data_IF_723949148758
#
_entry.id   IF_723949148758
#
_cell.length_a   1.000
_cell.length_b   1.000
_cell.length_c   1.000
_cell.angle_alpha   90.00
_cell.angle_beta   90.00
_cell.angle_gamma   90.00
#
_symmetry.space_group_name_H-M   'P 1'
#
loop_
_entity.id
_entity.type
_entity.pdbx_description
1 polymer ?
#
# COMPACT_ATOMS: atom_id res chain seq x y z
N UNK A 1 -10.21 -15.99 6.26
CA UNK A 1 -10.56 -14.98 6.32
C UNK A 1 -9.41 -13.85 7.12
N UNK A 2 -9.23 -14.11 8.36
CA UNK A 2 -8.33 -13.09 9.11
C UNK A 2 -6.74 -13.04 8.95
N UNK A 3 -6.17 -14.76 8.08
CA UNK A 3 -4.92 -14.39 7.52
C UNK A 3 -4.81 -13.60 6.26
N UNK A 4 -5.62 -13.23 5.35
CA UNK A 4 -5.79 -12.83 3.79
C UNK A 4 -6.16 -11.12 4.74
N UNK A 5 -6.76 -10.85 5.60
CA UNK A 5 -6.80 -9.54 5.82
C UNK A 5 -5.52 -9.17 6.89
N UNK A 6 -5.13 -9.60 7.04
CA UNK A 6 -3.64 -9.85 7.49
C UNK A 6 -2.36 -9.38 6.99
N UNK A 7 -2.79 -9.79 5.47
CA UNK A 7 -1.71 -9.66 4.15
C UNK A 7 -2.65 -8.49 3.27
N UNK A 8 -3.94 -7.98 3.52
CA UNK A 8 -4.45 -7.06 2.96
C UNK A 8 -4.80 -7.75 1.45
N UNK A 9 -5.31 -8.65 1.44
CA UNK A 9 -5.75 -9.80 0.63
C UNK A 9 -7.04 -9.90 0.44
N UNK A 10 -8.08 -9.07 0.92
CA UNK A 10 -9.74 -9.48 0.87
C UNK A 10 -10.39 -9.13 -0.81
N UNK A 11 -9.58 -8.53 -1.19
CA UNK A 11 -9.40 -7.78 -2.20
C UNK A 11 -9.99 -9.35 -3.35
N UNK A 12 -8.66 -10.13 -2.98
CA UNK A 12 -8.33 -11.72 -3.91
C UNK A 12 -9.08 -12.65 -3.36
N UNK A 13 -9.30 -12.58 -1.84
CA UNK A 13 -10.05 -13.78 -1.15
C UNK A 13 -10.85 -14.67 -1.81
N UNK A 14 -11.72 -14.24 -2.96
CA UNK A 14 -12.47 -15.32 -3.87
C UNK A 14 -11.79 -16.31 -5.04
N UNK A 15 -10.27 -15.65 -4.93
CA UNK A 15 -9.41 -16.42 -5.63
C UNK A 15 -8.88 -17.80 -5.15
N UNK A 16 -8.95 -18.27 -4.49
CA UNK A 16 -9.03 -19.70 -3.32
C UNK A 16 -7.84 -20.39 -4.39
N UNK A 17 -8.25 -20.65 -5.68
CA UNK A 17 -7.47 -21.69 -6.64
C UNK A 17 -5.87 -20.96 -6.47
N UNK A 18 -5.97 -19.88 -6.91
CA UNK A 18 -4.54 -18.98 -7.08
C UNK A 18 -3.29 -18.66 -5.83
N UNK A 19 -4.76 -18.43 -4.44
CA UNK A 19 -3.98 -18.68 -3.16
C UNK A 19 -3.56 -19.85 -3.09
N UNK A 20 -4.07 -21.23 -3.01
CA UNK A 20 -4.06 -22.03 -2.60
C UNK A 20 -2.38 -22.94 -3.88
N UNK A 21 -2.44 -22.17 -5.43
CA UNK A 21 -1.00 -22.64 -5.89
C UNK A 21 0.01 -22.02 -5.00
N UNK A 22 0.04 -20.55 -5.02
CA UNK A 22 0.75 -19.84 -4.77
C UNK A 22 1.49 -20.67 -3.17
N UNK A 23 0.37 -20.90 -2.46
CA UNK A 23 1.38 -21.88 -0.98
C UNK A 23 1.33 -22.79 -1.83
N UNK A 24 1.47 -23.39 -2.09
CA UNK A 24 2.11 -24.88 -2.73
C UNK A 24 3.04 -24.71 -3.59
N UNK A 25 3.62 -23.54 -4.39
CA UNK A 25 4.61 -23.64 -4.62
C UNK A 25 5.96 -22.64 -3.91
N UNK A 26 5.16 -22.19 -2.79
CA UNK A 26 6.30 -21.31 -2.14
C UNK A 26 6.92 -20.62 -2.91
N UNK A 27 8.27 -20.16 -2.67
CA UNK A 27 9.25 -19.43 -2.90
C UNK A 27 10.53 -19.48 -3.38
N UNK A 28 10.97 -20.65 -2.94
CA UNK A 28 12.56 -21.35 -3.02
C UNK A 28 12.59 -21.47 -4.27
N UNK A 29 12.01 -21.51 -5.57
CA UNK A 29 11.89 -21.82 -6.56
C UNK A 29 12.03 -20.14 -7.17
N UNK A 30 12.69 -19.97 -7.80
CA UNK A 30 12.79 -18.49 -8.67
C UNK A 30 11.77 -18.54 -9.97
N UNK A 31 11.47 -19.31 -10.03
CA UNK A 31 10.22 -19.66 -11.24
C UNK A 31 8.37 -19.71 -10.40
N UNK A 32 8.84 -19.64 -9.13
CA UNK A 32 7.72 -20.18 -8.64
C UNK A 32 6.56 -18.84 -8.83
N UNK A 33 5.08 -19.39 -8.64
CA UNK A 33 4.26 -18.22 -8.84
C UNK A 33 3.96 -17.41 -8.15
N UNK A 34 4.67 -17.48 -6.77
CA UNK A 34 4.89 -16.26 -5.84
C UNK A 34 5.74 -15.60 -6.12
N UNK A 35 7.00 -15.74 -6.77
CA UNK A 35 7.87 -15.03 -7.45
C UNK A 35 7.59 -14.33 -8.64
N UNK A 36 6.57 -15.01 -9.56
CA UNK A 36 6.42 -14.31 -10.72
C UNK A 36 5.23 -13.18 -10.78
N UNK A 37 4.60 -13.00 -9.93
CA UNK A 37 3.19 -12.37 -9.90
C UNK A 37 3.87 -10.66 -9.36
N UNK A 38 3.06 -9.74 -10.21
CA UNK A 38 3.24 -8.28 -9.65
C UNK A 38 2.93 -8.27 -8.17
N UNK A 39 1.87 -8.96 -8.24
CA UNK A 39 1.20 -8.67 -6.35
C UNK A 39 2.37 -8.66 -5.70
N UNK A 40 3.13 -8.20 -4.65
CA UNK A 40 4.26 -8.44 -3.92
C UNK A 40 3.64 -9.11 -2.32
N UNK A 41 2.54 -9.12 -2.33
CA UNK A 41 1.81 -10.09 -1.25
C UNK A 41 0.83 -11.23 -1.22
N UNK A 42 1.31 -12.19 -2.78
CA UNK A 42 1.28 -12.86 -2.68
C UNK A 42 2.24 -13.86 -2.31
N UNK A 43 3.92 -13.21 -2.64
CA UNK A 43 5.14 -13.54 -1.94
C UNK A 43 4.86 -13.35 -0.50
N UNK A 44 4.62 -12.37 0.19
CA UNK A 44 5.09 -11.84 1.34
C UNK A 44 3.88 -13.44 2.14
N UNK A 45 3.01 -13.81 1.03
CA UNK A 45 1.96 -14.39 2.31
C UNK A 45 2.90 -15.80 2.27
N UNK A 46 3.08 -16.48 0.79
CA UNK A 46 3.93 -17.48 0.70
C UNK A 46 5.40 -18.08 1.21
N UNK A 47 5.54 -16.89 1.72
CA UNK A 47 7.34 -16.39 2.57
C UNK A 47 6.84 -16.93 3.94
N UNK A 48 5.97 -16.17 4.60
CA UNK A 48 5.54 -16.47 6.10
C UNK A 48 5.00 -17.79 6.17
N UNK A 49 4.04 -18.42 5.22
CA UNK A 49 3.87 -19.89 5.46
C UNK A 49 4.25 -21.27 4.95
N UNK A 50 5.25 -20.72 3.77
CA UNK A 50 6.25 -21.74 3.20
C UNK A 50 5.78 -23.21 3.07
N UNK A 51 4.85 -23.46 2.84
CA UNK A 51 4.29 -24.64 3.00
C UNK A 51 4.97 -26.04 2.09
N UNK A 52 5.72 -25.45 1.22
CA UNK A 52 6.67 -26.05 0.04
C UNK A 52 7.79 -26.90 1.33
N UNK A 53 8.26 -25.56 2.19
CA UNK A 53 9.60 -26.26 2.89
C UNK A 53 9.49 -26.53 4.02
N UNK A 54 8.11 -26.34 4.54
CA UNK A 54 7.75 -26.62 6.00
C UNK A 54 6.40 -27.91 6.12
N UNK A 55 6.14 -27.89 5.33
CA UNK A 55 4.83 -28.64 4.83
C UNK A 55 3.88 -27.81 6.34
N UNK A 56 2.99 -28.92 6.90
CA UNK A 56 1.97 -28.02 7.61
C UNK A 56 2.55 -27.53 8.76
N UNK A 57 4.18 -27.74 9.34
CA UNK A 57 4.47 -27.48 10.67
C UNK A 57 4.22 -25.89 10.67
N UNK A 58 4.59 -25.19 9.54
CA UNK A 58 4.53 -24.09 9.33
C UNK A 58 3.75 -23.09 9.88
N UNK A 59 2.43 -23.62 10.22
CA UNK A 59 1.41 -23.18 10.96
C UNK A 59 1.62 -23.36 12.75
N UNK A 60 2.54 -23.85 13.08
CA UNK A 60 2.75 -24.22 14.39
C UNK A 60 3.99 -22.92 14.68
N UNK A 61 4.38 -22.65 14.20
CA UNK A 61 6.17 -21.74 14.26
C UNK A 61 5.43 -20.39 15.17
N UNK A 62 5.75 -20.17 16.08
CA UNK A 62 5.68 -18.74 17.07
C UNK A 62 5.46 -17.58 15.77
N UNK A 63 7.16 -17.93 15.26
CA UNK A 63 7.23 -16.14 14.18
C UNK A 63 6.10 -16.04 13.40
N UNK A 64 4.89 -17.26 12.81
CA UNK A 64 4.31 -16.97 11.46
C UNK A 64 2.80 -16.90 12.39
N UNK A 65 2.60 -17.34 13.53
CA UNK A 65 1.72 -17.28 14.44
C UNK A 65 1.21 -15.90 15.20
N UNK A 66 2.72 -15.47 15.56
CA UNK A 66 2.77 -13.94 16.09
C UNK A 66 2.72 -13.19 14.91
N UNK A 67 3.66 -13.77 13.84
CA UNK A 67 3.56 -12.17 12.80
C UNK A 67 2.07 -11.80 12.24
N UNK A 68 1.30 -13.13 12.12
CA UNK A 68 -0.10 -12.94 11.28
C UNK A 68 -0.96 -12.36 12.09
N UNK A 69 -0.26 -12.36 13.76
CA UNK A 69 -1.29 -11.17 14.26
C UNK A 69 -0.89 -10.20 14.54
N UNK A 70 -0.07 -9.86 14.68
CA UNK A 70 0.62 -8.40 14.54
C UNK A 70 0.10 -8.06 13.37
N UNK A 71 0.47 -8.48 12.52
CA UNK A 71 -0.12 -7.80 10.63
C UNK A 71 -1.40 -7.88 10.70
N UNK A 72 -2.21 -8.70 11.29
CA UNK A 72 -3.84 -8.11 11.22
C UNK A 72 -4.29 -7.32 12.46
N UNK A 73 -3.57 -7.22 13.15
CA UNK A 73 -4.18 -6.19 14.35
C UNK A 73 -3.78 -4.79 13.39
N UNK A 74 -2.80 -4.08 13.18
CA UNK A 74 -1.49 -3.04 12.02
C UNK A 74 -3.09 -3.13 11.13
N UNK A 75 -3.05 -3.56 10.08
CA UNK A 75 -4.17 -3.57 8.92
C UNK A 75 -5.70 -3.07 9.68
N UNK A 76 -6.15 -4.14 11.11
CA UNK A 76 -7.46 -3.75 11.23
C UNK A 76 -7.74 -2.23 11.77
N UNK A 77 -6.36 -1.61 12.84
CA UNK A 77 -6.27 -0.47 13.03
C UNK A 77 -6.06 0.79 11.38
N UNK A 78 -5.24 0.30 10.56
CA UNK A 78 -4.66 0.78 9.35
C UNK A 78 -6.25 1.00 8.87
N UNK A 79 -7.44 0.46 8.77
CA UNK A 79 -8.64 0.27 8.42
C UNK A 79 -9.51 1.05 9.02
N UNK A 80 -9.64 0.79 10.47
CA UNK A 80 -10.28 2.00 11.41
C UNK A 80 -10.23 2.79 10.83
N UNK A 81 -8.61 3.23 11.58
CA UNK A 81 -8.21 4.86 11.06
C UNK A 81 -8.74 5.12 9.79
N UNK A 82 -8.98 4.82 8.73
CA UNK A 82 -9.53 5.35 7.57
C UNK A 82 -10.90 5.15 7.41
N UNK A 83 -11.67 4.61 8.00
CA UNK A 83 -13.11 4.51 8.47
C UNK A 83 -13.40 6.25 9.19
N UNK A 84 -12.37 7.00 9.83
CA UNK A 84 -12.31 8.16 10.15
C UNK A 84 -11.67 9.22 9.19
N UNK A 85 -10.70 8.75 8.86
CA UNK A 85 -9.89 9.79 7.55
C UNK A 85 -9.20 8.82 6.88
N UNK A 86 -9.61 8.98 5.58
CA UNK A 86 -8.59 8.02 4.44
C UNK A 86 -7.50 8.54 4.57
N UNK A 87 -7.25 9.92 4.45
CA UNK A 87 -5.72 10.67 4.73
C UNK A 87 -4.62 9.66 5.93
N UNK A 88 -5.12 9.37 6.79
CA UNK A 88 -4.52 8.78 7.84
C UNK A 88 -4.38 7.21 7.87
N UNK A 89 -5.21 6.32 7.03
CA UNK A 89 -5.08 5.08 6.51
C UNK A 89 -3.89 5.44 5.20
N UNK A 90 -4.00 5.83 3.98
CA UNK A 90 -2.82 6.36 3.13
C UNK A 90 -1.23 6.65 3.86
N UNK A 91 -1.70 7.74 4.55
CA UNK A 91 -0.40 7.64 5.66
C UNK A 91 0.26 7.02 6.11
N UNK A 92 -0.32 5.92 7.15
CA UNK A 92 0.17 4.72 8.20
C UNK A 92 0.64 3.64 6.52
N UNK A 93 -0.71 3.22 5.81
CA UNK A 93 -0.20 2.45 4.97
C UNK A 93 1.45 2.91 4.38
N UNK A 94 1.48 3.89 3.76
CA UNK A 94 2.76 4.63 3.46
C UNK A 94 4.32 4.41 4.29
N UNK A 95 4.25 4.83 5.51
CA UNK A 95 4.83 4.59 6.58
C UNK A 95 5.42 2.99 6.70
N UNK A 96 4.35 2.35 6.46
CA UNK A 96 4.80 0.63 6.61
C UNK A 96 5.34 0.39 5.69
N UNK A 97 5.25 0.44 4.29
CA UNK A 97 4.94 -0.11 3.00
C UNK A 97 6.70 0.49 2.77
N UNK A 98 7.09 1.44 2.64
CA UNK A 98 7.80 2.97 2.02
C UNK A 98 9.63 2.24 2.53
N UNK A 99 9.96 1.67 3.58
CA UNK A 99 11.48 1.34 3.75
C UNK A 99 11.45 0.12 3.13
N UNK A 100 10.68 -0.66 2.67
CA UNK A 100 11.31 -1.89 1.95
C UNK A 100 10.99 -1.49 0.71
N UNK A 101 10.50 -0.43 0.05
CA UNK A 101 10.51 -0.16 -1.43
C UNK A 101 12.01 -0.31 -1.93
N UNK A 102 12.38 -0.81 -3.08
CA UNK A 102 14.02 -0.80 -4.19
C UNK A 102 12.99 -0.45 -5.53
N UNK A 103 11.96 0.15 -5.71
CA UNK A 103 11.91 0.19 -7.25
C UNK A 103 10.89 1.44 -7.05
N UNK A 104 11.07 2.29 -8.15
CA UNK A 104 9.33 3.70 -8.24
C UNK A 104 8.31 2.53 -9.04
N UNK A 105 8.66 1.49 -9.69
CA UNK A 105 7.76 0.60 -10.53
C UNK A 105 6.52 -0.01 -9.18
N UNK A 106 7.12 -0.17 -8.20
CA UNK A 106 6.38 -1.07 -6.92
C UNK A 106 5.43 0.59 -6.50
N UNK A 107 6.16 1.90 -6.15
CA UNK A 107 4.98 2.75 -5.83
C UNK A 107 3.93 3.07 -7.38
N UNK A 108 4.40 2.78 -8.47
CA UNK A 108 3.18 2.73 -9.48
C UNK A 108 2.33 1.96 -9.90
N UNK A 109 2.85 0.27 -9.03
CA UNK A 109 1.69 -0.82 -8.87
C UNK A 109 1.19 -0.74 -8.32
N UNK A 110 1.29 -0.27 -7.08
CA UNK A 110 0.23 0.49 -5.85
C UNK A 110 -0.51 1.49 -5.94
N UNK A 111 -1.40 1.47 -6.06
CA UNK A 111 -2.67 2.95 -5.85
C UNK A 111 -2.32 3.76 -4.66
N UNK A 112 -1.83 2.86 -3.22
CA UNK A 112 -1.99 3.69 -1.93
C UNK A 112 -0.81 4.21 -1.94
N UNK A 113 0.40 3.49 -2.35
CA UNK A 113 1.93 4.12 -2.43
C UNK A 113 1.52 5.31 -3.43
N UNK A 114 1.08 5.25 -4.61
CA UNK A 114 0.84 6.08 -5.51
C UNK A 114 0.35 8.12 -5.27
N UNK A 115 -0.83 7.47 -4.78
CA UNK A 115 -1.47 8.49 -4.08
C UNK A 115 -1.37 9.13 -2.85
N UNK A 116 -0.12 8.58 -2.06
CA UNK A 116 0.64 9.39 -0.99
C UNK A 116 1.68 10.14 -1.84
N UNK A 117 2.43 9.70 -2.69
CA UNK A 117 3.72 10.42 -4.02
C UNK A 117 2.98 11.40 -4.82
N UNK A 118 1.68 10.97 -5.39
CA UNK A 118 1.20 11.96 -5.98
C UNK A 118 1.05 13.43 -5.24
N UNK A 119 0.18 12.90 -3.95
CA UNK A 119 -0.06 14.30 -3.20
C UNK A 119 0.92 15.06 -3.08
N UNK A 120 1.66 14.10 -1.94
CA UNK A 120 3.41 14.51 -1.42
C UNK A 120 3.96 15.48 -2.30
N UNK A 121 4.18 14.80 -3.45
CA UNK A 121 5.16 15.53 -4.50
C UNK A 121 4.36 16.82 -5.57
N UNK A 122 3.13 17.32 -5.37
CA UNK A 122 2.15 17.76 -5.95
C UNK A 122 1.92 17.50 -7.52
N UNK A 123 2.42 16.23 -8.04
CA UNK A 123 2.10 15.83 -9.37
C UNK A 123 1.08 15.87 -9.96
N UNK A 124 0.81 16.40 -10.84
CA UNK A 124 0.16 16.60 -11.98
C UNK A 124 -1.44 15.58 -12.12
N UNK A 125 -2.67 15.37 -12.02
CA UNK A 125 -3.61 14.89 -12.47
C UNK A 125 -3.29 14.05 -13.65
N UNK A 126 -3.37 14.45 -14.21
CA UNK A 126 -2.94 13.73 -15.63
C UNK A 126 -1.59 13.21 -15.65
N UNK A 127 -0.93 12.80 -14.69
CA UNK A 127 0.35 12.03 -14.94
C UNK A 127 -0.14 10.28 -15.03
N UNK A 128 -0.95 9.58 -14.79
CA UNK A 128 -1.60 8.41 -15.14
C UNK A 128 -2.11 8.37 -16.63
N UNK A 129 -1.80 9.04 -17.05
CA UNK A 129 -2.06 9.18 -19.16
C UNK A 129 -0.82 9.02 -20.03
N UNK A 130 0.25 9.14 -18.86
CA UNK A 130 1.47 8.92 -19.65
C UNK A 130 2.11 7.59 -19.57
N UNK A 131 2.89 6.62 -20.15
CA UNK A 131 3.35 5.68 -20.42
C UNK A 131 4.27 5.78 -19.22
N UNK A 132 4.05 4.59 -18.36
CA UNK A 132 4.48 4.10 -16.86
C UNK A 132 5.93 4.83 -17.26
N UNK A 133 6.83 4.56 -18.09
CA UNK A 133 8.83 4.86 -18.06
C UNK A 133 8.47 6.06 -17.88
N UNK A 134 7.85 7.33 -18.31
CA UNK A 134 7.63 9.17 -18.40
C UNK A 134 6.90 8.59 -16.61
N UNK A 135 6.21 8.43 -16.04
CA UNK A 135 6.12 8.62 -14.74
C UNK A 135 6.92 8.31 -13.89
N UNK A 136 7.36 6.98 -14.20
CA UNK A 136 8.74 6.36 -13.39
C UNK A 136 9.82 7.72 -13.56
N UNK A 137 10.70 8.23 -14.42
CA UNK A 137 11.11 9.60 -14.82
C UNK A 137 10.53 10.78 -13.66
N UNK A 138 9.72 11.14 -14.23
CA UNK A 138 9.33 12.18 -13.69
C UNK A 138 9.26 11.94 -12.04
N UNK A 139 8.58 11.14 -11.40
CA UNK A 139 8.89 10.58 -9.62
C UNK A 139 10.32 10.56 -9.44
N UNK A 140 11.15 9.67 -10.54
CA UNK A 140 12.44 9.45 -9.84
C UNK A 140 13.15 11.01 -9.45
N UNK A 141 12.66 12.28 -10.44
CA UNK A 141 13.81 13.46 -10.62
C UNK A 141 13.01 14.08 -9.06
N UNK A 142 12.15 13.71 -8.26
CA UNK A 142 11.71 14.23 -7.59
C UNK A 142 11.49 14.18 -5.98
N UNK A 143 12.03 11.98 -5.99
CA UNK A 143 11.88 11.24 -5.13
C UNK A 143 12.86 10.48 -4.98
N UNK A 144 14.25 10.33 -4.33
CA UNK A 144 14.99 9.22 -4.40
C UNK A 144 14.27 8.19 -3.38
N UNK A 145 14.21 6.93 -4.17
CA UNK A 145 13.53 5.70 -4.04
C UNK A 145 14.19 5.67 -1.91
N UNK A 146 15.72 5.59 -2.14
CA UNK A 146 16.73 4.99 -1.06
C UNK A 146 16.55 5.98 -0.08
N UNK A 147 16.20 7.18 -0.14
CA UNK A 147 15.79 8.27 1.11
C UNK A 147 14.60 7.74 1.77
N UNK A 148 13.37 6.61 1.28
CA UNK A 148 12.49 6.40 1.96
C UNK A 148 12.88 5.30 3.47
N UNK A 149 13.99 5.29 3.03
CA UNK A 149 14.65 3.87 4.51
C UNK A 149 15.22 5.01 5.26
N UNK A 150 15.12 5.91 5.84
CA UNK A 150 15.48 6.70 6.50
C UNK A 150 14.06 7.56 7.43
N UNK A 151 13.89 7.32 8.38
CA UNK A 151 12.71 7.60 8.69
C UNK A 151 12.61 8.82 8.92
N UNK A 152 13.14 10.23 9.03
CA UNK A 152 13.31 11.45 9.46
C UNK A 152 13.35 11.93 7.99
N UNK A 153 13.47 11.20 6.94
CA UNK A 153 13.19 11.88 4.92
C UNK A 153 11.62 11.15 4.97
N UNK A 154 11.10 9.92 5.62
CA UNK A 154 10.12 9.27 4.83
C UNK A 154 9.10 10.03 6.17
N UNK A 155 9.32 10.45 7.62
CA UNK A 155 7.99 11.00 8.10
C UNK A 155 7.78 12.82 7.73
N UNK A 156 8.87 13.18 7.09
CA UNK A 156 8.66 14.69 6.26
C UNK A 156 8.07 14.23 4.84
N UNK A 157 8.22 13.18 4.58
CA UNK A 157 7.43 13.08 3.20
C UNK A 157 6.17 12.74 3.87
N UNK A 158 5.45 11.87 4.84
CA UNK A 158 4.57 12.00 5.44
C UNK A 158 3.97 12.81 5.84
N UNK A 159 4.36 13.90 6.72
CA UNK A 159 3.78 15.30 7.31
C UNK A 159 3.51 16.74 5.74
N UNK A 160 3.96 16.27 4.78
CA UNK A 160 4.23 17.12 3.12
C UNK A 160 2.91 16.34 3.54
N UNK A 161 2.52 14.68 2.98
CA UNK A 161 1.38 14.82 2.33
C UNK A 161 0.26 14.58 3.20
N UNK A 162 -0.23 14.56 4.47
CA UNK A 162 -0.67 14.80 5.74
C UNK A 162 -1.64 16.48 5.11
N UNK A 163 -0.63 17.64 5.29
CA UNK A 163 -0.29 18.88 5.29
C UNK A 163 -1.34 19.06 3.75
N UNK A 164 -0.97 18.64 2.82
CA UNK A 164 -1.68 18.54 1.23
C UNK A 164 -2.94 18.18 1.31
N UNK A 165 -2.94 17.09 2.16
CA UNK A 165 -4.44 16.20 1.81
C UNK A 165 -5.06 16.94 2.61
N UNK A 166 -5.15 17.63 3.88
CA UNK A 166 -6.24 18.09 4.30
C UNK A 166 -6.82 19.49 3.66
N UNK A 167 -5.85 20.53 3.25
CA UNK A 167 -5.98 21.41 2.39
C UNK A 167 -6.48 21.13 1.31
N UNK A 168 -6.69 19.87 0.13
CA UNK A 168 -7.32 19.39 -0.49
C UNK A 168 -8.98 18.81 -0.14
N UNK A 169 -8.91 18.12 1.20
CA UNK A 169 -10.44 18.13 1.26
C UNK A 169 -10.76 19.26 2.11
N UNK A 170 -10.57 20.55 2.40
CA UNK A 170 -11.56 21.54 2.74
C UNK A 170 -11.57 22.88 2.06
N UNK A 171 -10.71 22.37 0.90
CA UNK A 171 -11.29 23.38 -0.43
C UNK A 171 -12.81 22.55 -0.80
N UNK A 172 -12.68 21.34 -0.93
CA UNK A 172 -13.85 20.39 -1.16
C UNK A 172 -14.60 21.04 -0.44
N UNK A 173 -15.03 21.24 0.79
CA UNK A 173 -15.96 21.02 2.08
C UNK A 173 -16.37 23.19 2.22
N UNK A 174 -15.35 24.06 1.09
CA UNK A 174 -15.87 25.27 1.50
C UNK A 174 -16.49 25.77 0.48
N UNK A 175 -17.21 24.74 -0.85
CA UNK A 175 -17.93 25.39 -1.99
C UNK A 175 -19.55 25.46 -1.71
N UNK A 176 -20.28 25.05 -0.42
CA UNK A 176 -21.29 25.28 0.07
C UNK A 176 -21.86 26.49 0.34
N UNK A 177 -21.17 27.84 0.51
CA UNK A 177 -21.31 29.17 1.04
C UNK A 177 -21.77 29.85 -0.29
N UNK A 178 -21.14 29.60 -1.21
CA UNK A 178 -21.32 30.16 -2.56
C UNK A 178 -22.68 29.74 -2.88
N UNK A 179 -23.77 28.93 -3.36
CA UNK A 179 -24.89 28.51 -3.61
C UNK A 179 -25.70 29.31 -2.36
N UNK A 180 -25.50 29.82 -1.53
CA UNK A 180 -26.61 30.08 -0.80
C UNK A 180 -27.14 31.94 -1.44
N UNK A 181 -25.81 32.53 -1.78
CA UNK A 181 -26.12 33.81 -2.45
C UNK A 181 -26.61 33.88 -3.74
N UNK A 182 -26.85 32.88 -4.89
CA UNK A 182 -27.65 32.69 -5.52
C UNK A 182 -29.01 32.49 -5.77
N UNK A 183 -29.69 31.74 -5.00
CA UNK A 183 -31.14 32.01 -4.58
C UNK A 183 -31.93 32.89 -4.08
N UNK A 184 -31.69 34.21 -4.15
CA UNK A 184 -32.34 35.05 -4.04
C UNK A 184 -32.58 36.43 -4.78
N UNK A 185 -33.20 36.31 -5.90
CA UNK A 185 -33.31 37.15 -6.74
C UNK A 185 -34.51 36.54 -7.77
#
# INVERSE_FOLDING_TARGET
AYVLTAFGMDDVAASKALIRKVLEGGVDDRKSLANSLADSRFKELAETFNFARYGTATTTFTRTQKGTVDRYTRTTLEESAGQTNEGVRLALYFQRKAPGLTSIYQILGDKALYKVVETALSLPSSLPAVGVEKQASIISAKLDITSLKDAAKLDKLIERFSSLWDLAQNDMSSVPALQLFQSGA
#
